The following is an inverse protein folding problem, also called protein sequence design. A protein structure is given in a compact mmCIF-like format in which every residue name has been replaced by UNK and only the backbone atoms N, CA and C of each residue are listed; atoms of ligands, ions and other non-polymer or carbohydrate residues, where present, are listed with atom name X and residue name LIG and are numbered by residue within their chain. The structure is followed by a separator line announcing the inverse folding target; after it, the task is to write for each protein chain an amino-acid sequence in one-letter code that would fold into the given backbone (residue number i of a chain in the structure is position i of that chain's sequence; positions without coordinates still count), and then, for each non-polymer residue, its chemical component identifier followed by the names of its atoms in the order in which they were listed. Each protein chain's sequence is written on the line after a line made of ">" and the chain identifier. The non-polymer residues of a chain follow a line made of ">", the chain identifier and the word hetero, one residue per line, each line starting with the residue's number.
data_IF_216481663199
#
_entry.id   IF_216481663199
#
_cell.length_a   1.000
_cell.length_b   1.000
_cell.length_c   1.000
_cell.angle_alpha   90.00
_cell.angle_beta   90.00
_cell.angle_gamma   90.00
#
_symmetry.space_group_name_H-M   'P 1'
#
loop_
_entity.id
_entity.type
_entity.pdbx_description
1 polymer ?
#
# COMPACT_ATOMS: atom_id res chain seq x y z
N UNK A 1 0.81 0.52 11.97
CA UNK A 1 -0.25 0.56 11.68
C UNK A 1 -0.52 1.36 10.61
N UNK A 2 -1.55 1.38 9.93
CA UNK A 2 -1.69 2.26 8.32
C UNK A 2 -2.07 3.88 9.29
N UNK A 3 -1.87 4.88 8.76
CA UNK A 3 -2.58 6.39 8.54
C UNK A 3 -3.80 6.41 7.63
N UNK A 4 -4.68 5.47 7.49
CA UNK A 4 -5.62 5.51 6.79
C UNK A 4 -6.30 7.09 6.34
N UNK A 5 -6.86 7.56 7.44
CA UNK A 5 -7.55 8.71 6.79
C UNK A 5 -6.90 9.87 6.52
N UNK A 6 -5.46 10.04 7.19
CA UNK A 6 -4.53 11.05 6.34
C UNK A 6 -4.10 10.64 5.31
N UNK A 7 -3.88 8.79 5.09
CA UNK A 7 -3.32 8.85 3.41
C UNK A 7 -4.68 9.11 2.77
N UNK A 8 -5.82 8.94 2.75
CA UNK A 8 -7.32 8.85 2.18
C UNK A 8 -7.12 10.49 1.70
N UNK A 9 -6.90 11.73 2.38
CA UNK A 9 -6.28 12.58 2.26
C UNK A 9 -5.68 13.24 1.13
N UNK A 10 -4.24 12.82 1.54
CA UNK A 10 -3.07 12.85 0.84
C UNK A 10 -3.85 12.44 -0.35
N UNK A 11 -3.90 11.25 -0.81
CA UNK A 11 -4.73 10.42 -2.61
C UNK A 11 -6.26 11.75 -2.86
N UNK A 12 -6.47 11.95 -2.27
CA UNK A 12 -7.48 13.22 -2.92
C UNK A 12 -6.72 14.53 -3.16
N UNK A 13 -5.44 14.94 -2.52
CA UNK A 13 -4.89 15.64 -2.88
C UNK A 13 -3.78 15.94 -4.02
N UNK A 14 -3.46 14.35 -3.92
CA UNK A 14 -2.76 14.50 -5.11
C UNK A 14 -2.88 13.73 -6.43
N UNK A 15 -3.80 12.76 -6.29
CA UNK A 15 -4.38 11.99 -7.43
C UNK A 15 -5.76 12.31 -8.01
N UNK A 16 -5.87 11.86 -9.12
CA UNK A 16 -7.32 11.95 -9.37
C UNK A 16 -8.11 11.13 -9.55
N UNK A 17 -7.66 10.08 -8.38
CA UNK A 17 -8.63 9.19 -8.12
C UNK A 17 -10.37 9.32 -7.29
N UNK A 18 -11.44 8.31 -7.68
CA UNK A 18 -12.36 8.46 -7.26
C UNK A 18 -12.45 7.66 -6.20
N UNK A 19 -13.71 8.28 -5.41
CA UNK A 19 -13.14 7.92 -3.71
C UNK A 19 -13.35 6.20 -3.58
N UNK A 20 -13.82 5.54 -4.77
CA UNK A 20 -13.94 3.81 -5.05
C UNK A 20 -12.59 3.88 -4.53
N UNK A 21 -11.96 4.25 -5.85
CA UNK A 21 -10.28 4.20 -5.86
C UNK A 21 -9.64 4.08 -5.25
N UNK A 22 -9.52 5.29 -4.09
CA UNK A 22 -9.35 5.48 -2.96
C UNK A 22 -9.25 4.82 -2.02
N UNK A 23 -10.17 4.09 -1.71
CA UNK A 23 -10.85 2.84 -0.78
C UNK A 23 -9.98 1.50 -1.03
N UNK A 24 -10.02 1.11 -2.16
CA UNK A 24 -9.34 0.22 -2.86
C UNK A 24 -7.85 0.39 -2.16
N UNK A 25 -7.28 1.28 -2.92
CA UNK A 25 -6.16 1.68 -2.47
C UNK A 25 -5.53 1.77 -1.40
N UNK A 26 -6.59 1.97 -0.32
CA UNK A 26 -6.28 1.74 1.62
C UNK A 26 -5.99 0.46 1.59
N UNK A 27 -7.67 -0.07 1.13
CA UNK A 27 -7.83 -1.48 1.43
C UNK A 27 -6.47 -2.31 0.73
N UNK A 28 -5.43 -2.05 0.12
CA UNK A 28 -4.45 -2.88 -0.50
C UNK A 28 -3.30 -2.80 0.84
N UNK A 29 -3.37 -1.22 0.93
CA UNK A 29 -1.94 -1.04 2.29
C UNK A 29 -2.15 -1.74 3.14
N UNK A 30 -3.64 -1.41 3.71
CA UNK A 30 -4.11 -2.42 5.10
C UNK A 30 -3.58 -3.87 4.89
N UNK A 31 -3.91 -4.66 3.65
CA UNK A 31 -3.35 -5.90 3.19
C UNK A 31 -2.13 -6.08 3.67
N UNK A 32 -1.09 -5.47 2.65
CA UNK A 32 0.30 -5.26 3.08
C UNK A 32 0.68 -5.36 4.37
N UNK A 33 0.30 -4.27 5.17
CA UNK A 33 0.65 -3.61 6.25
C UNK A 33 0.39 -5.64 7.27
N UNK A 34 -0.41 -6.05 7.33
CA UNK A 34 -1.12 -7.58 7.54
C UNK A 34 -0.22 -8.58 7.60
N UNK A 35 0.98 -8.30 6.43
CA UNK A 35 1.76 -9.52 5.54
C UNK A 35 3.06 -9.57 6.79
N UNK A 36 3.63 -7.43 6.69
CA UNK A 36 4.10 -7.03 6.98
C UNK A 36 4.16 -5.55 7.38
N UNK A 37 4.18 -5.21 8.46
CA UNK A 37 4.33 -4.06 9.28
C UNK A 37 5.03 -2.95 8.45
N UNK A 38 4.68 -1.65 7.39
CA UNK A 38 5.15 -1.15 6.56
C UNK A 38 6.29 -0.02 7.09
N UNK A 39 7.23 0.16 6.04
CA UNK A 39 8.23 1.33 6.98
C UNK A 39 8.40 1.77 5.88
N UNK A 40 9.38 2.78 6.46
CA UNK A 40 9.61 3.80 4.99
C UNK A 40 10.94 3.38 4.47
N UNK A 41 11.26 2.66 3.75
CA UNK A 41 12.90 1.70 3.37
C UNK A 41 12.38 1.05 1.95
N UNK A 42 13.58 1.79 0.62
CA UNK A 42 13.76 0.85 -0.27
C UNK A 42 13.79 -0.78 -0.16
N UNK A 43 13.53 -1.39 0.98
CA UNK A 43 14.15 -2.51 0.85
C UNK A 43 12.84 -3.39 1.18
N UNK A 44 11.70 -2.42 1.85
CA UNK A 44 10.35 -3.04 2.28
C UNK A 44 9.79 -4.04 1.31
N UNK A 45 9.41 -3.58 0.13
CA UNK A 45 9.08 -4.57 -1.31
C UNK A 45 9.52 -5.92 -1.61
N UNK A 46 11.06 -5.22 -1.50
CA UNK A 46 11.83 -7.03 -1.35
C UNK A 46 11.56 -7.71 -0.18
N UNK A 47 11.25 -7.70 1.02
CA UNK A 47 11.12 -8.70 2.06
C UNK A 47 9.65 -8.57 1.79
N UNK A 48 8.85 -7.93 2.22
CA UNK A 48 7.40 -8.17 1.48
C UNK A 48 7.17 -9.33 0.54
N UNK A 49 8.05 -9.45 -0.44
CA UNK A 49 7.82 -10.66 -1.77
C UNK A 49 8.13 -11.80 -0.97
N UNK A 50 8.76 -11.75 0.19
CA UNK A 50 9.39 -13.04 0.68
C UNK A 50 8.39 -13.30 1.79
N UNK A 51 7.28 -12.76 2.19
CA UNK A 51 6.48 -13.21 3.23
C UNK A 51 5.37 -14.11 2.87
N UNK A 52 5.54 -14.89 3.40
CA UNK A 52 4.19 -16.55 2.79
C UNK A 52 2.82 -16.29 2.63
N UNK A 53 2.59 -15.01 3.25
CA UNK A 53 1.26 -14.64 2.95
C UNK A 53 0.91 -14.11 1.76
N UNK A 54 1.93 -13.21 1.99
CA UNK A 54 1.53 -12.53 0.59
C UNK A 54 2.09 -13.41 -0.71
N UNK A 55 2.97 -14.45 -0.62
CA UNK A 55 3.22 -15.07 -1.88
C UNK A 55 1.86 -15.55 -2.19
N UNK A 56 0.65 -16.31 -1.44
CA UNK A 56 -0.58 -16.72 -1.76
C UNK A 56 -1.13 -15.91 -2.70
N UNK A 57 -0.97 -14.86 -2.56
CA UNK A 57 -2.07 -13.62 -3.71
C UNK A 57 -1.34 -13.77 -5.08
N UNK A 58 -1.84 -13.91 -6.00
CA UNK A 58 -2.20 -13.93 -7.62
C UNK A 58 -1.03 -12.76 -7.77
N UNK A 59 -0.39 -13.07 -9.23
CA UNK A 59 0.29 -11.63 -9.82
C UNK A 59 -0.36 -10.53 -10.02
N UNK A 60 -1.79 -10.82 -10.33
CA UNK A 60 -2.58 -9.34 -10.45
C UNK A 60 -2.50 -8.16 -8.83
N UNK A 61 -2.86 -9.59 -7.82
CA UNK A 61 -3.14 -8.87 -6.87
C UNK A 61 -2.03 -8.37 -5.84
N UNK A 62 -0.95 -9.16 -6.22
CA UNK A 62 0.29 -8.46 -5.50
C UNK A 62 1.02 -7.01 -6.61
N UNK A 63 0.62 -7.13 -7.47
CA UNK A 63 0.93 -5.96 -8.57
C UNK A 63 0.14 -4.92 -7.74
N UNK A 64 -1.01 -4.94 -8.03
CA UNK A 64 -1.85 -3.80 -7.36
C UNK A 64 -1.23 -3.45 -5.65
N UNK A 65 -1.08 -4.48 -4.88
CA UNK A 65 -0.59 -4.01 -3.64
C UNK A 65 0.81 -3.37 -3.48
N UNK A 66 1.55 -3.56 -4.91
CA UNK A 66 3.11 -3.06 -4.55
C UNK A 66 2.86 -1.70 -4.75
N UNK A 67 1.81 -1.07 -6.10
CA UNK A 67 1.65 0.26 -6.58
C UNK A 67 1.00 0.58 -5.23
N UNK A 68 0.08 0.20 -4.68
CA UNK A 68 -0.54 1.22 -3.21
C UNK A 68 0.04 1.50 -2.19
N UNK A 69 1.47 0.60 -1.64
CA UNK A 69 2.56 0.37 -1.45
C UNK A 69 3.58 1.86 -1.42
N UNK A 70 3.61 1.66 -3.06
CA UNK A 70 4.18 2.60 -3.20
C UNK A 70 4.06 4.18 -2.84
N UNK A 71 2.43 4.16 -3.52
CA UNK A 71 2.01 5.24 -3.10
C UNK A 71 2.06 5.94 -1.37
N UNK A 72 1.87 4.73 -0.43
CA UNK A 72 1.67 4.93 0.81
C UNK A 72 3.08 5.29 1.26
N UNK A 73 4.19 5.06 0.89
CA UNK A 73 5.57 5.22 1.04
C UNK A 73 6.21 6.87 0.75
N UNK A 74 5.81 7.12 -0.64
CA UNK A 74 5.54 8.57 -0.71
C UNK A 74 4.81 9.25 0.17
N UNK A 75 3.63 9.05 0.54
CA UNK A 75 2.85 9.93 1.46
C UNK A 75 3.63 9.66 2.90
N UNK A 76 4.30 8.63 3.06
CA UNK A 76 5.46 8.97 4.71
C UNK A 76 6.44 9.72 4.61
N UNK A 77 6.53 10.41 3.14
CA UNK A 77 8.11 10.95 3.03
C UNK A 77 7.69 12.38 3.06
N UNK A 78 6.40 12.87 2.86
CA UNK A 78 6.33 13.80 3.24
C UNK A 78 5.65 14.76 4.33
#
# INVERSE_FOLDING_TARGET
>A
MVKAEQFKEWLKKNTTYSDAVIGDTVSRVKRADNCLEIYHDDVYQFYLERDEHYKTFSVAVRSQIKKAVSLYQRFLDE
#
